data_IF_787773657941
#
_entry.id   IF_787773657941
#
_cell.length_a   1.000
_cell.length_b   1.000
_cell.length_c   1.000
_cell.angle_alpha   90.00
_cell.angle_beta   90.00
_cell.angle_gamma   90.00
#
_symmetry.space_group_name_H-M   'P 1'
#
loop_
_entity.id
_entity.type
_entity.pdbx_description
1 polymer ?
#
# COMPACT_ATOMS: atom_id res chain seq x y z
N UNK A 1 -12.73 4.43 17.48
CA UNK A 1 -12.70 5.42 16.16
C UNK A 1 -13.33 4.30 15.26
N UNK A 2 -12.33 3.34 14.93
CA UNK A 2 -12.26 2.77 13.46
C UNK A 2 -13.68 1.73 13.78
N UNK A 3 -13.56 1.01 14.92
CA UNK A 3 -14.57 0.17 15.16
C UNK A 3 -15.87 0.36 15.40
N UNK A 4 -15.86 1.75 16.26
CA UNK A 4 -17.56 2.36 16.00
C UNK A 4 -18.41 3.07 14.76
N UNK A 5 -17.04 3.08 13.64
CA UNK A 5 -17.50 3.09 12.58
C UNK A 5 -17.75 2.04 11.54
N UNK A 6 -17.51 1.01 11.62
CA UNK A 6 -17.40 -0.31 11.33
C UNK A 6 -16.80 -0.65 10.48
N UNK A 7 -15.37 -0.21 11.00
CA UNK A 7 -14.18 -0.89 9.64
C UNK A 7 -13.10 -1.78 10.32
N UNK A 8 -12.49 -2.96 9.70
CA UNK A 8 -12.04 -4.16 10.49
C UNK A 8 -10.96 -3.95 10.88
N UNK A 9 -10.25 -3.13 10.24
CA UNK A 9 -8.76 -2.72 10.49
C UNK A 9 -7.96 -1.32 10.80
N UNK A 10 -6.73 -1.29 11.13
CA UNK A 10 -6.46 0.12 10.84
C UNK A 10 -5.19 -0.28 10.62
N UNK A 11 -4.13 0.89 10.19
CA UNK A 11 -2.78 0.63 10.00
C UNK A 11 -2.06 1.97 9.46
N UNK A 12 -1.03 1.81 8.99
CA UNK A 12 0.27 3.12 8.87
C UNK A 12 1.58 1.96 8.09
N UNK A 13 2.66 2.72 8.02
CA UNK A 13 4.14 2.24 7.55
C UNK A 13 4.13 0.89 9.26
N UNK A 14 5.15 -0.04 8.64
CA UNK A 14 5.65 -0.48 9.93
C UNK A 14 6.08 0.07 10.98
N UNK A 15 7.25 1.08 10.62
CA UNK A 15 7.94 1.84 11.09
C UNK A 15 8.88 2.73 10.43
N UNK A 16 9.33 3.88 11.09
CA UNK A 16 10.26 4.80 10.32
C UNK A 16 11.20 5.09 11.25
N UNK A 17 12.30 4.12 10.67
CA UNK A 17 13.95 4.56 11.37
C UNK A 17 14.41 5.99 11.41
N UNK A 18 15.03 6.53 12.19
CA UNK A 18 16.06 7.47 11.61
C UNK A 18 17.67 7.04 11.26
N UNK A 19 18.26 7.72 10.28
CA UNK A 19 19.60 7.34 9.78
C UNK A 19 20.08 6.22 10.96
N UNK A 20 20.46 7.23 12.24
CA UNK A 20 21.46 6.76 12.92
C UNK A 20 20.15 5.51 13.75
N UNK A 21 19.39 4.53 13.86
CA UNK A 21 19.12 3.55 13.64
C UNK A 21 18.78 2.76 12.83
N UNK A 22 18.78 3.12 11.70
CA UNK A 22 18.86 2.48 9.98
C UNK A 22 20.04 1.67 9.86
N UNK A 23 21.30 2.78 10.12
CA UNK A 23 22.53 2.27 10.02
C UNK A 23 23.09 1.13 10.86
N UNK A 24 22.99 1.48 11.72
CA UNK A 24 23.37 0.22 12.98
C UNK A 24 22.93 -0.77 12.90
N UNK A 25 23.10 -2.06 12.19
CA UNK A 25 22.40 -2.54 12.32
C UNK A 25 22.10 -3.81 13.77
N UNK A 26 22.80 -3.70 14.97
CA UNK A 26 22.44 -3.81 15.96
C UNK A 26 21.12 -3.38 16.89
N UNK A 27 21.81 -2.19 16.61
CA UNK A 27 20.31 -1.09 16.52
C UNK A 27 18.40 -1.28 16.02
N UNK A 28 19.29 -1.71 14.79
CA UNK A 28 17.84 -2.06 13.90
C UNK A 28 17.16 -2.86 14.38
N UNK A 29 17.98 -4.19 14.76
CA UNK A 29 17.63 -5.48 15.15
C UNK A 29 16.72 -5.23 16.60
N UNK A 30 17.36 -4.84 17.02
CA UNK A 30 16.29 -4.39 18.75
C UNK A 30 15.44 -3.25 18.88
N UNK A 31 15.47 -2.35 17.55
CA UNK A 31 14.13 -1.62 17.24
C UNK A 31 12.75 -2.15 17.05
N UNK A 32 13.08 -3.23 15.33
CA UNK A 32 12.63 -3.97 14.57
C UNK A 32 11.55 -5.06 15.77
N UNK A 33 12.39 -5.65 16.84
CA UNK A 33 11.28 -6.23 17.92
C UNK A 33 10.57 -5.40 18.80
N UNK A 34 10.93 -4.28 19.37
CA UNK A 34 10.14 -3.00 19.92
C UNK A 34 8.81 -2.72 19.36
N UNK A 35 9.39 -2.76 18.11
CA UNK A 35 8.33 -2.15 17.14
C UNK A 35 7.49 -3.20 16.70
N UNK A 36 7.68 -4.55 16.46
CA UNK A 36 6.59 -5.64 16.68
C UNK A 36 5.99 -5.69 17.58
N UNK A 37 6.25 -5.56 19.42
CA UNK A 37 5.99 -5.48 20.76
C UNK A 37 4.55 -4.38 20.67
N UNK A 38 5.12 -3.26 19.75
CA UNK A 38 4.30 -1.87 19.95
C UNK A 38 3.08 -2.65 18.90
N UNK A 39 3.46 -2.96 17.84
CA UNK A 39 2.18 -4.13 17.04
C UNK A 39 1.31 -4.68 17.81
N UNK A 40 1.93 -5.44 18.78
CA UNK A 40 1.37 -6.63 20.04
C UNK A 40 0.04 -5.91 20.57
N UNK A 41 1.02 -4.76 21.21
CA UNK A 41 0.00 -4.07 21.80
C UNK A 41 -1.54 -3.52 21.54
N UNK A 42 -1.33 -3.32 19.97
CA UNK A 42 -2.10 -2.11 19.61
C UNK A 42 -2.85 -3.59 18.95
N UNK A 43 -2.68 -4.46 18.54
CA UNK A 43 -3.41 -5.74 17.98
C UNK A 43 -4.57 -6.58 19.32
N UNK A 44 -4.16 -6.26 20.52
CA UNK A 44 -4.49 -6.73 21.38
C UNK A 44 -5.63 -5.87 21.51
N UNK A 45 -5.16 -4.41 21.54
CA UNK A 45 -6.52 -3.36 21.84
C UNK A 45 -7.54 -3.52 20.33
N UNK A 46 -6.84 -3.33 19.32
CA UNK A 46 -8.10 -3.79 18.31
C UNK A 46 -8.80 -4.96 18.22
N UNK A 47 -8.48 -6.07 19.02
CA UNK A 47 -9.14 -7.34 19.16
C UNK A 47 -10.28 -6.85 19.73
N UNK A 48 -9.95 -6.22 20.50
CA UNK A 48 -10.88 -6.15 22.01
C UNK A 48 -12.26 -4.97 21.58
N UNK A 49 -11.82 -4.02 20.35
CA UNK A 49 -12.35 -2.82 19.76
C UNK A 49 -13.32 -3.75 18.44
N UNK A 50 -13.31 -5.18 18.37
CA UNK A 50 -13.57 -5.63 17.49
C UNK A 50 -13.02 -5.50 15.77
N UNK A 51 -11.95 -5.31 15.72
CA UNK A 51 -11.41 -4.81 14.21
C UNK A 51 -10.90 -6.59 14.06
N UNK A 52 -10.55 -7.03 12.83
CA UNK A 52 -10.18 -8.36 12.34
C UNK A 52 -8.99 -9.01 12.23
N UNK A 53 -8.17 -7.84 11.54
CA UNK A 53 -6.73 -7.62 11.24
C UNK A 53 -6.09 -5.94 11.50
N UNK A 54 -4.79 -5.73 11.04
CA UNK A 54 -3.86 -4.83 10.71
C UNK A 54 -3.54 -4.52 10.03
N UNK A 55 -2.88 -3.49 9.33
CA UNK A 55 -1.84 -3.59 8.25
C UNK A 55 -0.88 -2.69 8.19
N UNK A 56 0.46 -2.81 7.54
CA UNK A 56 1.60 -2.07 7.47
C UNK A 56 1.61 -1.81 5.55
N UNK A 57 1.78 -0.68 5.32
CA UNK A 57 2.72 -0.06 3.97
C UNK A 57 3.98 -0.29 3.87
N UNK A 58 3.98 -1.02 2.81
CA UNK A 58 5.85 -0.91 2.51
C UNK A 58 5.85 -0.15 1.50
N UNK A 59 7.38 0.72 1.91
CA UNK A 59 7.16 1.93 1.74
C UNK A 59 8.61 1.79 0.20
N UNK A 60 9.57 2.90 0.00
CA UNK A 60 10.38 2.91 -1.38
C UNK A 60 12.10 2.98 -0.52
N UNK A 61 12.41 2.99 0.49
CA UNK A 61 13.86 3.22 1.03
C UNK A 61 13.82 2.68 2.42
N UNK A 62 14.80 2.00 2.17
CA UNK A 62 15.18 0.72 3.38
C UNK A 62 14.97 1.21 5.01
N UNK A 63 14.85 2.57 5.39
CA UNK A 63 14.49 2.84 7.04
C UNK A 63 13.40 2.92 7.03
N UNK A 64 12.35 2.92 6.09
CA UNK A 64 10.71 2.85 5.58
C UNK A 64 10.50 1.72 5.15
N UNK A 65 11.45 0.50 5.68
CA UNK A 65 11.53 -0.79 5.42
C UNK A 65 10.21 -1.00 4.07
N UNK A 66 10.35 -2.64 3.92
CA UNK A 66 9.27 -2.86 2.25
C UNK A 66 9.31 -2.41 1.35
N UNK A 67 11.00 -1.72 0.78
CA UNK A 67 11.26 -0.87 -0.37
C UNK A 67 11.67 -1.77 -1.45
N UNK A 68 11.40 -3.29 -1.57
CA UNK A 68 11.82 -4.26 -2.46
C UNK A 68 10.83 -5.48 -1.95
N UNK A 69 10.28 -6.15 -3.09
CA UNK A 69 9.52 -7.15 -2.91
C UNK A 69 10.15 -8.10 -1.90
N UNK A 70 11.07 -8.42 -2.10
CA UNK A 70 11.86 -9.39 -1.09
C UNK A 70 12.04 -9.09 -0.26
N UNK A 71 12.32 -7.80 0.26
CA UNK A 71 12.34 -7.38 1.65
C UNK A 71 10.67 -7.16 2.19
N UNK A 72 9.79 -6.75 1.28
CA UNK A 72 8.27 -7.10 2.15
C UNK A 72 7.90 -8.51 2.61
N UNK A 73 8.27 -9.31 1.79
CA UNK A 73 8.19 -10.37 1.71
C UNK A 73 8.56 -11.36 2.81
N UNK A 74 9.80 -10.61 3.09
CA UNK A 74 10.71 -11.39 4.52
C UNK A 74 10.61 -10.69 6.38
N UNK A 75 9.93 -9.33 5.62
CA UNK A 75 9.46 -8.77 6.54
C UNK A 75 7.52 -9.46 7.05
N UNK A 76 7.28 -9.45 5.96
CA UNK A 76 5.92 -10.19 6.00
C UNK A 76 5.89 -11.77 7.06
N UNK A 77 6.74 -12.07 6.32
CA UNK A 77 6.79 -13.60 6.71
C UNK A 77 7.23 -13.08 8.35
N UNK A 78 8.32 -12.88 8.73
CA UNK A 78 8.85 -12.67 10.12
C UNK A 78 7.63 -11.96 11.03
N UNK A 79 6.81 -11.24 10.48
CA UNK A 79 5.20 -10.52 11.14
C UNK A 79 4.75 -11.64 11.34
N UNK A 80 4.28 -12.71 10.60
CA UNK A 80 3.08 -13.75 10.69
C UNK A 80 4.08 -15.03 11.80
N UNK A 81 5.18 -14.92 11.32
CA UNK A 81 5.63 -16.34 12.59
C UNK A 81 5.88 -15.37 14.07
N UNK A 82 5.36 -14.18 14.42
CA UNK A 82 5.34 -13.28 15.38
C UNK A 82 3.78 -13.88 15.72
N UNK A 83 2.97 -14.70 15.16
CA UNK A 83 1.60 -14.56 15.82
C UNK A 83 0.81 -13.62 16.34
N UNK A 84 0.70 -12.22 16.12
CA UNK A 84 0.13 -11.37 16.51
C UNK A 84 -1.41 -11.81 16.99
N UNK A 85 -1.76 -10.76 18.10
CA UNK A 85 -3.11 -11.27 18.14
C UNK A 85 -4.54 -11.56 17.36
N UNK A 86 -4.17 -10.61 16.55
CA UNK A 86 -4.59 -10.11 15.10
C UNK A 86 -3.88 -9.79 14.08
N UNK A 87 -3.94 -10.89 13.03
CA UNK A 87 -2.86 -10.87 11.14
C UNK A 87 -2.63 -8.79 11.17
N UNK A 88 -1.38 -8.83 11.22
CA UNK A 88 -0.86 -7.73 10.89
C UNK A 88 -0.54 -8.09 8.89
N UNK A 89 -0.75 -7.53 8.19
CA UNK A 89 -1.06 -7.61 6.81
C UNK A 89 -0.24 -6.51 6.03
N UNK A 90 0.32 -6.63 4.90
CA UNK A 90 0.71 -6.10 3.84
C UNK A 90 -0.63 -4.97 3.78
N UNK A 91 0.00 -3.95 3.08
CA UNK A 91 -1.39 -3.14 2.36
C UNK A 91 -0.04 -2.27 1.08
N UNK A 92 -0.48 -2.63 0.06
CA UNK A 92 0.66 -2.55 -0.78
C UNK A 92 0.24 -1.28 -1.47
N UNK A 93 1.35 -0.40 -2.13
CA UNK A 93 1.12 0.82 -3.04
C UNK A 93 1.61 0.20 -4.19
N UNK A 94 1.04 0.25 -5.49
CA UNK A 94 1.95 -0.29 -6.59
C UNK A 94 2.92 0.53 -7.15
N UNK A 95 3.02 2.08 -6.66
CA UNK A 95 3.81 2.57 -6.82
C UNK A 95 5.01 3.43 -5.97
N UNK A 96 5.19 2.11 -5.22
CA UNK A 96 6.05 2.45 -4.09
C UNK A 96 7.18 1.50 -4.68
N UNK A 97 8.41 1.00 -3.63
CA UNK A 97 9.51 0.32 -4.27
C UNK A 97 11.16 0.57 -4.60
N UNK A 98 11.89 0.69 -3.90
CA UNK A 98 12.94 0.92 -4.39
C UNK A 98 13.46 1.53 -6.29
N UNK A 99 13.28 2.78 -6.79
CA UNK A 99 13.53 2.99 -7.83
C UNK A 99 14.90 3.14 -8.50
N UNK A 100 16.35 2.95 -7.12
CA UNK A 100 17.23 2.07 -7.52
C UNK A 100 17.51 1.23 -7.44
N UNK A 101 16.81 0.21 -7.41
CA UNK A 101 17.12 -1.34 -7.43
C UNK A 101 17.25 -1.87 -8.83
N UNK A 102 18.12 -2.69 -8.42
CA UNK A 102 18.82 -3.25 -9.77
C UNK A 102 17.80 -4.38 -10.48
N UNK A 103 16.66 -4.82 -9.73
CA UNK A 103 15.81 -5.60 -9.79
C UNK A 103 14.88 -4.23 -10.52
N UNK A 104 14.34 -4.78 -12.05
CA UNK A 104 13.30 -3.67 -12.25
C UNK A 104 12.21 -4.43 -11.66
N UNK A 105 11.51 -5.25 -11.34
CA UNK A 105 10.26 -5.87 -10.67
C UNK A 105 9.86 -4.78 -9.25
N UNK A 106 10.92 -4.74 -8.41
CA UNK A 106 11.11 -3.72 -7.40
C UNK A 106 10.08 -2.63 -7.64
N UNK A 107 10.02 -2.00 -9.05
CA UNK A 107 9.37 -0.76 -9.08
C UNK A 107 8.40 -1.19 -10.22
N UNK A 108 7.90 -2.12 -10.63
CA UNK A 108 6.94 -2.45 -11.47
C UNK A 108 5.35 -3.15 -10.92
N UNK A 109 4.52 -2.18 -11.12
CA UNK A 109 3.26 -1.50 -10.27
C UNK A 109 2.52 -3.08 -10.78
N UNK A 110 2.90 -4.23 -11.57
CA UNK A 110 1.72 -5.23 -12.03
C UNK A 110 2.51 -6.36 -11.10
N UNK A 111 4.33 -6.26 -10.92
CA UNK A 111 4.42 -7.65 -10.33
C UNK A 111 4.17 -7.39 -8.39
N UNK A 112 4.00 -5.97 -8.13
CA UNK A 112 3.99 -5.55 -6.74
C UNK A 112 2.24 -6.30 -6.84
N UNK A 113 1.40 -5.97 -7.60
CA UNK A 113 -0.20 -6.29 -7.62
C UNK A 113 0.11 -7.69 -7.67
N UNK A 114 0.82 -8.32 -8.58
CA UNK A 114 0.86 -9.86 -8.51
C UNK A 114 1.10 -11.01 -7.28
N UNK A 115 2.38 -10.46 -6.81
CA UNK A 115 3.24 -10.67 -5.70
C UNK A 115 2.39 -10.65 -4.19
N UNK A 116 1.66 -9.57 -3.88
CA UNK A 116 0.91 -9.63 -3.02
C UNK A 116 -0.64 -9.46 -2.99
N UNK A 117 -1.16 -10.26 -4.04
CA UNK A 117 -2.27 -10.28 -4.37
C UNK A 117 -2.77 -11.48 -3.07
N UNK A 118 -2.87 -12.19 -3.17
CA UNK A 118 -3.43 -13.22 -1.77
C UNK A 118 -3.04 -12.34 -0.41
N UNK A 119 -2.11 -11.61 -0.20
CA UNK A 119 -1.54 -10.91 1.15
C UNK A 119 -1.71 -9.99 1.59
N UNK A 120 -2.14 -8.88 0.46
CA UNK A 120 -2.58 -7.62 0.52
C UNK A 120 -3.92 -7.09 0.61
N UNK A 121 -5.01 -7.19 1.64
CA UNK A 121 -6.64 -7.09 1.38
C UNK A 121 -6.82 -5.83 0.59
N UNK A 122 -5.80 -5.15 0.90
CA UNK A 122 -6.34 -3.57 0.10
C UNK A 122 -5.14 -2.86 -0.64
N UNK A 123 -5.27 -2.54 -1.85
CA UNK A 123 -4.15 -2.14 -2.77
C UNK A 123 -4.01 -0.67 -2.93
N UNK A 124 -3.38 -0.33 -2.31
CA UNK A 124 -3.33 1.39 -2.74
C UNK A 124 -3.02 1.67 -4.58
N UNK A 125 -3.85 2.12 -5.45
CA UNK A 125 -3.61 2.26 -6.54
C UNK A 125 -3.67 3.70 -6.65
N UNK A 126 -2.78 4.14 -7.51
CA UNK A 126 -2.45 6.13 -8.70
C UNK A 126 -2.14 5.50 -9.44
N UNK A 127 -1.99 6.59 -11.16
CA UNK A 127 -1.78 6.80 -11.81
C UNK A 127 -0.42 7.07 -12.05
N UNK A 128 0.67 6.85 -12.97
CA UNK A 128 1.93 6.78 -12.88
C UNK A 128 2.69 6.98 -14.32
N UNK A 129 3.63 8.13 -14.31
CA UNK A 129 3.91 7.67 -15.86
C UNK A 129 5.80 7.02 -15.21
N UNK A 130 5.42 7.36 -16.53
CA UNK A 130 7.15 6.02 -17.11
C UNK A 130 8.50 6.79 -15.99
N UNK A 131 8.42 7.70 -16.10
CA UNK A 131 9.90 8.83 -15.50
C UNK A 131 9.67 9.58 -14.04
N UNK A 132 8.34 9.03 -13.57
CA UNK A 132 7.64 9.50 -12.23
C UNK A 132 6.63 9.06 -11.62
N UNK A 133 6.44 8.72 -10.38
CA UNK A 133 5.81 8.38 -9.18
C UNK A 133 5.40 9.61 -8.99
N UNK A 134 3.70 10.00 -8.44
CA UNK A 134 3.04 11.29 -8.53
C UNK A 134 2.03 10.66 -7.93
N UNK A 135 1.37 9.99 -7.31
CA UNK A 135 0.13 9.71 -6.93
C UNK A 135 -1.03 10.28 -7.32
N UNK A 136 -0.90 10.18 -8.65
CA UNK A 136 -1.83 11.08 -9.60
C UNK A 136 -3.11 10.61 -10.10
N UNK A 137 -4.14 11.47 -9.93
CA UNK A 137 -5.79 10.88 -10.47
C UNK A 137 -5.65 10.03 -11.88
N UNK A 138 -6.29 9.29 -11.96
CA UNK A 138 -6.53 8.75 -13.11
C UNK A 138 -8.00 9.40 -13.97
N UNK A 139 -7.23 10.78 -14.25
CA UNK A 139 -7.96 11.33 -15.34
C UNK A 139 -7.30 11.33 -16.86
N UNK A 140 -8.40 11.58 -18.06
CA UNK A 140 -7.90 11.66 -19.19
C UNK A 140 -6.29 12.11 -19.64
N UNK A 141 -6.07 13.45 -19.26
CA UNK A 141 -4.69 13.99 -19.01
C UNK A 141 -3.54 12.96 -18.52
N UNK A 142 -3.67 12.48 -17.45
CA UNK A 142 -2.49 11.13 -16.92
C UNK A 142 -3.08 9.91 -17.59
N UNK A 143 -4.06 9.19 -17.86
CA UNK A 143 -4.07 8.58 -18.77
C UNK A 143 -3.53 7.82 -19.64
N UNK A 144 -3.90 9.23 -20.88
CA UNK A 144 -2.85 9.56 -22.22
C UNK A 144 -1.38 8.86 -22.01
N UNK A 145 -0.98 9.25 -21.52
CA UNK A 145 0.87 8.97 -20.64
C UNK A 145 1.22 8.01 -19.30
N UNK A 146 -0.15 7.31 -18.98
CA UNK A 146 -0.20 6.61 -17.10
C UNK A 146 0.66 5.49 -17.76
N UNK A 147 1.35 4.59 -16.72
CA UNK A 147 1.37 2.97 -17.32
C UNK A 147 0.53 2.02 -16.52
N UNK A 148 -0.63 2.51 -15.36
CA UNK A 148 -1.98 1.99 -15.18
C UNK A 148 -2.94 1.70 -15.64
N UNK A 149 -2.93 0.62 -16.10
CA UNK A 149 -4.54 0.31 -16.59
C UNK A 149 -5.11 -0.64 -15.74
N UNK A 150 -6.84 -0.22 -15.78
CA UNK A 150 -7.46 -1.17 -15.73
C UNK A 150 -7.59 -2.72 -15.50
N UNK A 151 -7.93 -2.75 -17.23
CA UNK A 151 -7.43 -4.40 -17.23
C UNK A 151 -6.01 -5.08 -16.91
N UNK A 152 -5.03 -4.52 -17.17
CA UNK A 152 -3.96 -4.55 -16.99
C UNK A 152 -3.16 -5.27 -15.38
N UNK A 153 -4.21 -4.31 -14.40
CA UNK A 153 -3.80 -4.26 -13.03
C UNK A 153 -4.39 -5.47 -12.52
N UNK A 154 -6.14 -5.92 -13.14
CA UNK A 154 -6.73 -6.63 -12.52
C UNK A 154 -6.29 -8.32 -13.14
N UNK A 155 -5.99 -8.21 -14.39
CA UNK A 155 -5.09 -9.61 -14.61
C UNK A 155 -3.82 -9.65 -14.04
N UNK A 156 -3.02 -8.89 -13.51
CA UNK A 156 -1.97 -8.94 -12.17
C UNK A 156 -2.62 -9.32 -11.27
N UNK A 157 -3.28 -8.97 -10.38
CA UNK A 157 -3.69 -9.30 -9.66
C UNK A 157 -4.26 -11.10 -9.46
N UNK A 158 -5.32 -11.01 -11.01
CA UNK A 158 -5.82 -12.46 -10.64
C UNK A 158 -4.72 -13.56 -11.29
N UNK A 159 -3.77 -12.85 -11.74
CA UNK A 159 -2.14 -13.88 -11.87
C UNK A 159 -1.78 -14.17 -10.40
N UNK A 160 -1.89 -13.30 -9.96
CA UNK A 160 -1.57 -13.61 -7.96
C UNK A 160 -2.34 -14.56 -7.38
N UNK A 161 -3.49 -14.55 -7.77
CA UNK A 161 -4.36 -15.48 -7.39
C UNK A 161 -5.16 -14.49 -6.15
N UNK A 162 -5.72 -13.16 -6.54
CA UNK A 162 -6.26 -12.15 -5.47
C UNK A 162 -7.75 -12.67 -6.46
N UNK A 163 -8.94 -12.24 -5.88
CA UNK A 163 -9.83 -12.43 -5.76
C UNK A 163 -10.94 -11.28 -5.24
N UNK A 164 -10.62 -10.99 -3.94
CA UNK A 164 -12.00 -9.53 -3.32
C UNK A 164 -10.86 -8.86 -2.45
N UNK A 165 -10.02 -8.30 -3.79
CA UNK A 165 -9.01 -7.25 -3.26
C UNK A 165 -9.83 -5.83 -3.69
N UNK A 166 -9.74 -5.26 -2.10
CA UNK A 166 -10.08 -3.35 -2.09
C UNK A 166 -9.23 -2.56 -2.71
N UNK A 167 -9.45 -1.98 -4.07
CA UNK A 167 -8.71 -1.34 -5.01
C UNK A 167 -9.04 0.26 -4.35
N UNK A 168 -7.87 0.69 -3.50
CA UNK A 168 -8.17 1.90 -3.16
C UNK A 168 -7.76 3.29 -3.65
N UNK A 169 -8.22 4.33 -4.24
CA UNK A 169 -7.35 5.47 -4.89
C UNK A 169 -6.59 6.00 -4.14
N UNK A 170 -5.28 6.14 -4.06
CA UNK A 170 -4.53 7.04 -3.82
C UNK A 170 -4.21 8.54 -4.63
N UNK A 171 -4.42 9.30 -4.28
CA UNK A 171 -4.54 10.72 -5.01
C UNK A 171 -3.42 11.60 -4.43
N UNK A 172 -3.45 12.60 -4.65
CA UNK A 172 -2.47 13.28 -4.52
C UNK A 172 -2.39 14.86 -5.24
N UNK A 173 -2.93 16.06 -4.77
CA UNK A 173 -3.10 17.06 -5.36
C UNK A 173 -2.18 18.15 -4.90
N UNK A 174 -1.55 19.29 -6.04
CA UNK A 174 -0.62 20.30 -5.28
C UNK A 174 -1.76 21.65 -4.77
N UNK A 175 -1.59 22.05 -3.55
CA UNK A 175 -2.30 23.25 -2.39
C UNK A 175 -2.03 24.59 -3.16
N UNK A 176 -2.09 24.33 -4.46
CA UNK A 176 -1.90 25.54 -6.05
C UNK A 176 -2.87 26.08 -6.77
N UNK A 177 -3.25 27.06 -6.72
CA UNK A 177 -4.50 26.75 -7.94
C UNK A 177 -3.68 26.73 -9.79
N UNK A 178 -4.30 26.03 -10.50
CA UNK A 178 -5.61 25.45 -9.95
C UNK A 178 -6.06 23.91 -9.84
N UNK A 179 -5.13 23.54 -9.42
CA UNK A 179 -4.96 22.07 -8.89
C UNK A 179 -5.88 21.66 -7.42
N UNK A 180 -5.21 22.70 -6.70
CA UNK A 180 -6.41 22.57 -5.64
C UNK A 180 -8.03 22.77 -5.85
N UNK A 181 -8.68 23.27 -7.25
CA UNK A 181 -10.08 23.23 -7.51
C UNK A 181 -10.59 21.98 -8.13
N UNK A 182 -9.46 21.65 -8.37
CA UNK A 182 -10.03 20.59 -9.67
C UNK A 182 -9.98 18.74 -8.63
N UNK A 183 -9.97 19.38 -7.41
CA UNK A 183 -9.60 17.64 -6.35
C UNK A 183 -10.94 16.98 -6.46
N UNK A 184 -12.16 17.53 -6.61
CA UNK A 184 -13.60 16.72 -6.57
C UNK A 184 -13.32 16.29 -8.00
N UNK A 185 -13.70 17.37 -8.82
CA UNK A 185 -13.35 16.71 -10.39
C UNK A 185 -12.81 15.34 -11.00
N UNK A 186 -11.54 15.64 -10.80
CA UNK A 186 -10.76 14.54 -10.39
C UNK A 186 -10.81 13.04 -9.76
N UNK A 187 -11.36 13.52 -8.96
CA UNK A 187 -11.86 12.09 -7.85
C UNK A 187 -13.18 11.53 -8.84
N UNK A 188 -14.01 12.49 -9.29
CA UNK A 188 -15.11 11.41 -9.73
C UNK A 188 -14.87 11.18 -11.08
N UNK A 189 -13.89 11.73 -11.82
CA UNK A 189 -13.55 10.78 -13.29
C UNK A 189 -12.32 9.86 -12.69
N UNK A 190 -11.75 9.46 -11.56
CA UNK A 190 -10.91 8.34 -11.19
C UNK A 190 -11.48 7.75 -11.06
N UNK A 191 -12.56 7.93 -10.29
CA UNK A 191 -13.65 6.75 -9.87
C UNK A 191 -14.70 6.08 -11.11
N UNK A 192 -14.88 7.25 -12.07
CA UNK A 192 -15.60 6.78 -13.20
C UNK A 192 -14.96 5.75 -14.09
N UNK A 193 -13.74 6.28 -14.34
CA UNK A 193 -12.66 5.01 -15.24
C UNK A 193 -12.40 3.61 -14.82
N UNK A 194 -12.56 3.92 -13.42
CA UNK A 194 -12.57 2.40 -12.88
C UNK A 194 -13.54 1.44 -12.42
N UNK A 195 -14.68 2.28 -12.42
CA UNK A 195 -16.31 1.42 -12.48
C UNK A 195 -16.73 0.62 -13.45
N UNK A 196 -16.15 0.60 -14.60
CA UNK A 196 -16.22 -0.51 -15.40
C UNK A 196 -15.70 -1.95 -14.85
N UNK A 197 -14.90 -1.71 -14.14
CA UNK A 197 -14.10 -3.08 -14.10
C UNK A 197 -13.87 -3.60 -12.52
N UNK A 198 -14.43 -2.48 -11.49
CA UNK A 198 -14.81 -2.82 -9.88
C UNK A 198 -15.57 -2.39 -9.47
N UNK A 199 -16.46 -3.01 -8.60
CA UNK A 199 -17.25 -2.67 -7.78
C UNK A 199 -17.17 -1.47 -7.00
N UNK A 200 -17.68 -0.03 -7.15
CA UNK A 200 -17.93 1.19 -6.53
C UNK A 200 -19.09 0.85 -5.72
N UNK A 201 -19.29 1.48 -4.71
CA UNK A 201 -20.43 1.79 -3.99
C UNK A 201 -21.96 2.15 -4.56
N UNK A 202 -21.74 3.03 -6.12
CA UNK A 202 -23.18 2.79 -6.09
C UNK A 202 -23.05 1.85 -7.35
N UNK A 203 -22.65 0.59 -7.78
CA UNK A 203 -22.58 -0.29 -9.25
C UNK A 203 -22.36 -1.62 -8.58
#
# INVERSE_FOLDING_TARGET
IAGDLGAPAIGTQFGIFTFKDYDDSARRDELMKIALDCWRDVADHARKRGLTWLFWEPMSVGRELGHTLKDTQALQDWIDAAHLPIPLKPMVDIDHGDVTSPNPADVDPFAWAKDFATQSPIIHITQSTMNKGGHWPFTEQYNENGRITPEALIAAIKAGGGTDNELCLELAFREREPTDRSVVAALRESVAYWAPFAKTGYN
#
